data_IF_567829827699
#
_entry.id   IF_567829827699
#
_cell.length_a   1.000
_cell.length_b   1.000
_cell.length_c   1.000
_cell.angle_alpha   90.00
_cell.angle_beta   90.00
_cell.angle_gamma   90.00
#
_symmetry.space_group_name_H-M   'P 1'
#
loop_
_entity.id
_entity.type
_entity.pdbx_description
1 polymer ?
#
# COMPACT_ATOMS: atom_id res chain seq x y z
N UNK A 1 -18.53 0.38 -15.79
CA UNK A 1 -18.60 -0.91 -14.69
C UNK A 1 -18.77 -0.77 -13.63
N UNK A 2 -20.02 -1.65 -12.76
CA UNK A 2 -20.17 -1.63 -11.17
C UNK A 2 -19.62 -2.42 -11.14
N UNK A 3 -18.40 -2.52 -10.24
CA UNK A 3 -17.90 -3.20 -9.19
C UNK A 3 -18.35 -3.68 -8.00
N UNK A 4 -18.29 -4.94 -7.45
CA UNK A 4 -18.88 -5.78 -6.90
C UNK A 4 -17.69 -5.94 -5.37
N UNK A 5 -18.32 -6.25 -4.07
CA UNK A 5 -17.27 -6.57 -2.92
C UNK A 5 -16.94 -7.94 -3.70
N UNK A 6 -17.34 -9.09 -4.26
CA UNK A 6 -16.67 -9.95 -5.11
C UNK A 6 -15.51 -9.60 -5.62
N UNK A 7 -15.55 -9.11 -6.53
CA UNK A 7 -14.13 -8.30 -7.29
C UNK A 7 -13.05 -7.99 -6.89
N UNK A 8 -13.52 -7.19 -5.43
CA UNK A 8 -12.38 -6.91 -4.99
C UNK A 8 -11.66 -8.01 -3.85
N UNK A 9 -12.54 -9.09 -4.06
CA UNK A 9 -11.85 -10.28 -2.56
C UNK A 9 -11.19 -10.75 -3.68
N UNK A 10 -11.61 -10.78 -5.13
CA UNK A 10 -10.89 -12.01 -5.78
C UNK A 10 -9.48 -10.83 -6.05
N UNK A 11 -9.66 -9.75 -6.92
CA UNK A 11 -8.24 -8.93 -6.76
C UNK A 11 -7.30 -8.66 -5.55
N UNK A 12 -7.78 -8.61 -4.29
CA UNK A 12 -6.61 -8.50 -3.36
C UNK A 12 -6.40 -10.48 -3.11
N UNK A 13 -7.24 -11.20 -3.18
CA UNK A 13 -6.71 -12.46 -2.93
C UNK A 13 -5.67 -12.97 -4.04
N UNK A 14 -5.26 -12.57 -5.30
CA UNK A 14 -4.79 -12.62 -5.85
C UNK A 14 -3.69 -11.67 -5.61
N UNK A 15 -3.53 -10.34 -5.61
CA UNK A 15 -2.57 -9.85 -5.65
C UNK A 15 -1.97 -9.71 -4.31
N UNK A 16 -2.38 -10.13 -3.58
CA UNK A 16 -1.73 -10.45 -1.77
C UNK A 16 -0.90 -10.96 -1.83
N UNK A 17 -1.24 -12.77 -1.95
CA UNK A 17 0.14 -13.66 -2.90
C UNK A 17 0.78 -13.37 -3.66
N UNK A 18 0.48 -12.89 -4.37
CA UNK A 18 1.64 -12.04 -5.40
C UNK A 18 2.55 -11.32 -5.12
N UNK A 19 2.15 -10.47 -4.50
CA UNK A 19 3.29 -9.10 -3.33
C UNK A 19 4.11 -10.28 -2.70
N UNK A 20 4.18 -11.26 -1.96
CA UNK A 20 4.25 -12.17 -1.28
C UNK A 20 5.65 -12.53 -1.82
N UNK A 21 4.69 -13.52 -2.87
CA UNK A 21 6.01 -13.84 -3.94
C UNK A 21 6.55 -13.21 -5.06
N UNK A 22 6.50 -12.12 -5.22
CA UNK A 22 7.90 -11.22 -5.81
C UNK A 22 8.94 -10.63 -4.89
N UNK A 23 8.48 -10.48 -3.64
CA UNK A 23 9.54 -9.92 -2.87
C UNK A 23 10.22 -11.62 -2.46
N UNK A 24 9.86 -12.63 -2.39
CA UNK A 24 10.82 -13.97 -2.08
C UNK A 24 11.09 -14.38 -3.63
N UNK A 25 10.75 -14.11 -4.52
CA UNK A 25 11.22 -14.26 -5.20
C UNK A 25 12.37 -13.49 -5.85
N UNK A 26 11.86 -12.00 -5.48
CA UNK A 26 12.93 -11.04 -6.22
C UNK A 26 14.21 -10.88 -4.52
N UNK A 27 14.01 -11.25 -3.99
CA UNK A 27 14.98 -11.89 -3.01
C UNK A 27 16.04 -12.75 -3.01
N UNK A 28 15.42 -13.94 -3.74
CA UNK A 28 16.03 -15.14 -4.03
C UNK A 28 17.16 -15.45 -4.46
N UNK A 29 16.86 -14.16 -5.85
CA UNK A 29 17.70 -13.56 -6.94
C UNK A 29 18.66 -12.93 -6.96
N UNK A 30 18.86 -12.04 -5.66
CA UNK A 30 19.84 -11.37 -5.62
C UNK A 30 20.72 -11.45 -4.69
N UNK A 31 22.16 -11.75 -4.90
CA UNK A 31 23.58 -12.26 -4.30
C UNK A 31 23.80 -11.55 -3.21
N UNK A 32 22.55 -10.49 -2.94
CA UNK A 32 23.28 -9.41 -1.71
C UNK A 32 21.71 -8.87 -1.47
N UNK A 33 20.77 -9.50 -1.02
CA UNK A 33 19.57 -9.00 -0.31
C UNK A 33 20.08 -7.55 0.28
N UNK A 34 20.82 -7.21 1.28
CA UNK A 34 21.42 -6.30 1.90
C UNK A 34 21.56 -4.96 1.54
N UNK A 35 21.33 -4.84 0.51
CA UNK A 35 21.42 -3.51 -1.24
C UNK A 35 19.91 -3.17 -0.95
N UNK A 36 18.53 -4.04 -0.95
CA UNK A 36 17.47 -3.55 -0.51
C UNK A 36 16.95 -2.48 0.41
N UNK A 37 17.92 -2.73 1.35
CA UNK A 37 18.10 -1.75 2.70
C UNK A 37 18.52 -0.25 2.04
N UNK A 38 19.34 -0.18 0.87
CA UNK A 38 19.92 0.86 0.26
C UNK A 38 20.74 1.24 1.42
N UNK A 39 20.49 3.40 2.28
CA UNK A 39 21.32 3.85 3.00
C UNK A 39 20.92 3.52 4.48
N UNK A 40 19.86 2.52 4.87
CA UNK A 40 18.95 2.32 6.43
C UNK A 40 20.12 1.67 6.82
N UNK A 41 20.48 2.07 8.31
CA UNK A 41 21.87 1.85 8.90
C UNK A 41 20.79 0.29 9.71
N UNK A 42 21.39 -0.81 10.28
CA UNK A 42 20.99 -1.63 11.05
C UNK A 42 20.46 -1.85 11.95
N UNK A 43 20.74 -0.80 12.61
CA UNK A 43 19.89 -0.41 14.06
C UNK A 43 18.70 -0.18 14.03
N UNK A 44 18.72 0.57 12.53
CA UNK A 44 16.77 1.21 12.65
C UNK A 44 16.22 -0.05 11.76
N UNK A 45 17.00 -1.52 11.18
CA UNK A 45 16.22 -2.07 10.46
C UNK A 45 15.50 -2.58 11.50
N UNK A 46 15.46 -3.14 12.33
CA UNK A 46 14.61 -4.18 13.23
C UNK A 46 13.21 -2.95 13.60
N UNK A 47 13.54 -1.65 13.72
CA UNK A 47 12.57 -0.97 14.27
C UNK A 47 11.43 -0.64 12.63
N UNK A 48 11.90 -0.65 11.51
CA UNK A 48 11.62 -0.66 10.17
C UNK A 48 11.13 -1.87 10.11
N UNK A 49 11.48 -3.11 10.29
CA UNK A 49 10.59 -4.68 10.42
C UNK A 49 9.32 -4.80 11.10
N UNK A 50 9.22 -4.00 12.23
CA UNK A 50 8.23 -3.71 13.08
C UNK A 50 7.31 -3.01 12.53
N UNK A 51 7.82 -1.64 11.95
CA UNK A 51 6.48 -0.84 11.34
C UNK A 51 5.89 -1.92 10.41
N UNK A 52 6.60 -2.57 9.49
CA UNK A 52 6.50 -3.31 8.62
C UNK A 52 5.00 -4.05 8.65
N UNK A 53 5.40 -5.07 9.99
CA UNK A 53 3.97 -5.60 11.05
C UNK A 53 2.93 -5.10 11.29
N UNK A 54 3.19 -3.69 11.89
CA UNK A 54 2.05 -3.01 11.86
C UNK A 54 1.15 -2.43 11.04
N UNK A 55 2.05 -2.04 9.69
CA UNK A 55 1.78 -1.60 8.53
C UNK A 55 0.15 -2.85 8.13
N UNK A 56 1.16 -3.79 8.11
CA UNK A 56 0.10 -5.16 7.39
C UNK A 56 -1.11 -5.23 8.44
N UNK A 57 -0.80 -5.03 9.86
CA UNK A 57 -1.96 -5.30 10.45
C UNK A 57 -3.38 -4.08 10.24
N UNK A 58 -2.68 -3.02 10.12
CA UNK A 58 -3.37 -1.48 9.37
C UNK A 58 -4.46 -1.97 7.91
N UNK A 59 -3.66 -3.06 7.26
CA UNK A 59 -4.28 -2.91 5.72
C UNK A 59 -5.19 -4.08 6.24
N UNK A 60 -4.76 -5.24 6.95
CA UNK A 60 -5.86 -6.47 7.14
C UNK A 60 -7.05 -5.89 7.71
N UNK A 61 -7.03 -4.91 8.90
CA UNK A 61 -8.07 -4.17 9.91
C UNK A 61 -9.06 -3.92 8.43
N UNK A 62 -8.02 -2.85 6.99
CA UNK A 62 -9.18 -2.16 6.19
C UNK A 62 -9.70 -3.36 5.59
N UNK A 63 -8.97 -3.88 4.88
CA UNK A 63 -9.21 -5.27 4.40
C UNK A 63 -10.44 -6.04 4.77
N UNK A 64 -10.12 -6.44 6.16
CA UNK A 64 -11.34 -7.25 6.43
C UNK A 64 -12.80 -6.37 6.91
N UNK A 65 -12.85 -5.39 7.35
CA UNK A 65 -13.96 -4.21 7.59
C UNK A 65 -14.53 -3.88 6.26
N UNK A 66 -14.12 -3.84 5.36
CA UNK A 66 -14.73 -3.13 3.83
C UNK A 66 -15.20 -4.33 3.26
N UNK A 67 -14.36 -5.57 3.26
CA UNK A 67 -14.97 -6.54 2.39
C UNK A 67 -15.65 -7.39 2.97
N UNK A 68 -15.91 -7.97 4.79
CA UNK A 68 -15.95 -8.79 5.33
C UNK A 68 -16.77 -8.36 5.98
N UNK A 69 -16.48 -7.64 7.10
CA UNK A 69 -17.56 -7.21 8.29
C UNK A 69 -18.54 -6.24 7.81
N UNK A 70 -18.75 -5.61 7.24
CA UNK A 70 -19.43 -4.30 7.02
C UNK A 70 -20.82 -5.21 5.91
N UNK A 71 -22.26 -4.58 5.96
CA UNK A 71 -23.23 -4.93 5.13
C UNK A 71 -22.69 -4.39 3.07
N UNK A 72 -23.15 -4.90 2.32
CA UNK A 72 -22.66 -4.85 1.05
C UNK A 72 -23.22 -3.45 0.76
N UNK A 73 -24.35 -2.97 1.27
CA UNK A 73 -25.07 -1.69 1.05
C UNK A 73 -24.42 -0.48 0.89
N UNK A 74 -24.32 -0.58 2.42
CA UNK A 74 -23.45 0.01 3.66
C UNK A 74 -21.96 0.51 2.42
N UNK A 75 -20.78 -0.39 2.40
CA UNK A 75 -20.14 0.02 1.75
C UNK A 75 -20.19 0.38 0.77
N UNK A 76 -20.84 0.47 -0.64
CA UNK A 76 -21.37 0.64 -1.53
C UNK A 76 -21.77 2.27 -1.17
N UNK A 77 -22.53 2.35 -0.08
CA UNK A 77 -22.54 4.25 0.11
C UNK A 77 -21.60 4.88 -0.23
N UNK A 78 -20.55 4.27 0.83
CA UNK A 78 -19.12 5.10 0.49
C UNK A 78 -18.77 6.10 -0.56
N UNK A 79 -18.38 7.30 -0.30
CA UNK A 79 -18.14 8.36 -0.70
C UNK A 79 -16.83 8.83 -0.66
N UNK A 80 -16.20 9.89 -1.23
CA UNK A 80 -15.32 10.56 -0.84
C UNK A 80 -15.83 11.80 0.06
N UNK A 81 -14.84 12.20 0.74
CA UNK A 81 -15.66 13.52 1.50
C UNK A 81 -15.84 14.93 0.99
N UNK A 82 -15.23 15.00 -0.08
CA UNK A 82 -15.73 16.15 -1.08
C UNK A 82 -16.85 15.73 -1.94
N UNK A 83 -17.18 14.43 -2.34
CA UNK A 83 -18.60 14.44 -2.74
C UNK A 83 -19.99 13.64 -1.91
N UNK A 84 -20.51 14.06 -2.83
CA UNK A 84 -21.96 14.23 -2.16
C UNK A 84 -22.72 13.21 -2.97
N UNK A 85 -22.33 12.88 -4.01
CA UNK A 85 -23.16 11.16 -4.35
C UNK A 85 -22.54 9.65 -3.49
N UNK A 86 -23.69 9.22 -2.63
CA UNK A 86 -23.60 7.96 -2.30
C UNK A 86 -23.52 7.26 -2.85
N UNK A 87 -23.06 6.79 -4.21
CA UNK A 87 -22.91 5.27 -4.85
C UNK A 87 -21.31 5.23 -5.47
N UNK A 88 -20.95 4.06 -5.72
CA UNK A 88 -19.53 3.36 -6.18
C UNK A 88 -19.11 3.68 -5.21
N UNK A 89 -18.80 3.22 -4.55
CA UNK A 89 -17.61 2.86 -2.49
C UNK A 89 -17.03 1.33 -3.13
N UNK A 90 -17.65 0.43 -4.03
CA UNK A 90 -16.78 -0.33 -4.13
C UNK A 90 -15.91 -0.02 -5.50
N UNK A 91 -16.16 1.15 -6.46
CA UNK A 91 -14.87 1.11 -7.53
C UNK A 91 -14.16 2.16 -6.93
N UNK A 92 -14.37 3.28 -5.81
CA UNK A 92 -13.34 3.86 -5.11
C UNK A 92 -13.08 3.27 -4.14
N UNK A 93 -13.01 1.73 -3.54
CA UNK A 93 -12.26 0.62 -2.47
C UNK A 93 -11.20 0.02 -3.70
N UNK A 94 -11.81 -0.42 -5.20
CA UNK A 94 -11.02 -0.95 -6.20
C UNK A 94 -9.72 -0.05 -6.94
N UNK A 95 -10.43 1.74 -6.82
CA UNK A 95 -9.09 2.39 -6.82
C UNK A 95 -8.08 2.60 -5.81
N UNK A 96 -8.01 2.42 -4.28
CA UNK A 96 -7.78 2.58 -3.57
C UNK A 96 -6.81 0.99 -3.58
N UNK A 97 -7.21 -0.12 -2.93
CA UNK A 97 -6.28 -1.76 -3.32
C UNK A 97 -5.84 -1.96 -4.45
N UNK A 98 -5.71 -1.05 -6.06
CA UNK A 98 -5.15 -1.27 -7.11
C UNK A 98 -3.59 -0.13 -7.26
N UNK A 99 -3.74 0.86 -6.43
CA UNK A 99 -2.93 1.74 -6.07
C UNK A 99 -2.05 1.32 -5.35
N UNK A 100 -2.44 0.66 -4.24
CA UNK A 100 -1.53 0.35 -2.75
C UNK A 100 -0.85 -1.24 -3.62
N UNK A 101 -1.75 -2.06 -4.13
CA UNK A 101 -1.27 -3.76 -4.50
C UNK A 101 -0.54 -4.04 -5.50
N UNK A 102 -0.46 -2.91 -7.08
CA UNK A 102 -0.41 -3.32 -7.87
C UNK A 102 1.19 -2.57 -7.92
N UNK A 103 1.77 -1.94 -7.60
CA UNK A 103 2.72 -1.05 -7.50
C UNK A 103 3.53 -2.09 -6.01
N UNK A 104 2.88 -2.40 -5.22
CA UNK A 104 3.98 -2.88 -3.97
C UNK A 104 4.13 -4.31 -5.27
N UNK A 105 3.61 -4.85 -5.67
CA UNK A 105 3.72 -5.97 -6.20
C UNK A 105 5.22 -6.38 -7.20
N UNK A 106 5.40 -5.04 -8.00
CA UNK A 106 6.80 -4.53 -8.69
C UNK A 106 7.57 -3.25 -7.89
N UNK A 107 7.44 -3.04 -6.72
CA UNK A 107 8.60 -2.78 -6.07
C UNK A 107 9.70 -3.37 -5.72
N UNK A 108 10.12 -4.76 -5.72
CA UNK A 108 11.22 -5.34 -4.97
C UNK A 108 12.15 -6.02 -6.67
N UNK A 109 11.10 -5.76 -7.54
CA UNK A 109 11.69 -6.24 -9.06
C UNK A 109 12.68 -4.43 -9.98
N UNK A 110 11.62 -3.38 -9.67
CA UNK A 110 12.24 -2.26 -10.21
C UNK A 110 13.31 -1.93 -8.93
N UNK A 111 13.39 -1.97 -8.21
CA UNK A 111 14.25 -1.69 -7.17
C UNK A 111 15.81 -2.45 -7.47
N UNK A 112 15.60 -4.26 -7.56
CA UNK A 112 16.56 -4.80 -8.17
C UNK A 112 16.85 -4.06 -9.58
N UNK A 113 16.23 -4.12 -10.15
CA UNK A 113 16.41 -3.43 -12.09
C UNK A 113 17.41 -2.54 -11.77
N UNK A 114 16.98 -1.12 -11.10
CA UNK A 114 17.81 0.01 -10.98
C UNK A 114 19.23 -0.23 -10.12
N UNK A 115 19.09 -1.30 -8.90
CA UNK A 115 20.19 -1.74 -8.47
C UNK A 115 21.55 -2.56 -9.39
N UNK A 116 21.22 -2.94 -10.62
CA UNK A 116 21.42 -3.75 -11.77
C UNK A 116 21.84 -3.38 -13.05
N UNK A 117 21.15 -2.47 -13.22
CA UNK A 117 21.09 -1.34 -14.01
C UNK A 117 21.24 0.01 -13.76
N UNK A 118 21.68 0.43 -13.41
CA UNK A 118 21.65 1.94 -12.81
C UNK A 118 21.40 2.74 -13.93
N UNK A 119 20.13 3.43 -14.38
CA UNK A 119 19.73 4.75 -15.27
C UNK A 119 19.33 5.93 -14.77
N UNK A 120 19.53 6.88 -15.42
CA UNK A 120 18.64 7.78 -14.76
C UNK A 120 17.11 7.90 -14.75
N UNK A 121 16.44 6.95 -15.60
CA UNK A 121 15.06 6.89 -15.27
C UNK A 121 14.68 6.00 -14.05
N UNK A 122 15.51 4.95 -14.04
CA UNK A 122 14.96 3.95 -12.80
C UNK A 122 14.57 4.48 -11.77
N UNK A 123 15.30 4.95 -10.75
CA UNK A 123 14.86 6.22 -9.53
C UNK A 123 13.80 6.43 -9.66
N UNK A 124 13.28 7.66 -10.90
CA UNK A 124 11.64 7.73 -11.22
C UNK A 124 10.89 6.78 -10.89
N UNK A 125 10.96 5.36 -11.52
CA UNK A 125 10.27 4.36 -11.63
C UNK A 125 10.10 3.36 -10.75
N UNK A 126 11.02 3.39 -9.56
CA UNK A 126 11.20 3.03 -7.96
C UNK A 126 10.27 3.98 -7.29
N UNK A 127 10.53 4.91 -6.98
CA UNK A 127 9.99 6.32 -6.48
C UNK A 127 8.26 6.29 -6.59
N UNK A 128 8.66 6.18 -8.09
CA UNK A 128 7.54 6.45 -8.29
C UNK A 128 5.87 5.63 -7.97
N UNK A 129 6.18 4.10 -8.10
CA UNK A 129 5.56 2.85 -7.55
C UNK A 129 5.88 3.39 -5.80
N UNK A 130 6.36 3.45 -5.11
CA UNK A 130 6.34 4.08 -3.59
C UNK A 130 4.81 5.57 -3.75
N UNK A 131 5.26 6.71 -4.53
CA UNK A 131 4.30 7.50 -4.22
C UNK A 131 2.56 6.96 -5.25
N UNK A 132 2.61 6.16 -5.59
CA UNK A 132 1.48 5.35 -5.61
C UNK A 132 0.67 4.77 -4.69
N UNK A 133 1.52 3.78 -3.76
CA UNK A 133 1.15 3.23 -2.77
C UNK A 133 1.00 4.51 -2.13
N UNK A 134 1.88 5.55 -1.61
CA UNK A 134 1.34 6.64 -0.77
C UNK A 134 -0.10 6.84 -0.86
N UNK A 135 -0.37 7.23 -2.36
CA UNK A 135 -1.53 8.01 -2.73
C UNK A 135 -2.62 6.97 -2.52
N UNK A 136 -2.53 5.31 -3.04
CA UNK A 136 -3.49 4.54 -2.54
C UNK A 136 -3.96 4.83 -0.46
N UNK A 137 -2.52 4.75 -0.09
CA UNK A 137 -2.58 4.67 1.58
C UNK A 137 -3.93 6.56 1.81
N UNK A 138 -3.51 7.30 1.01
CA UNK A 138 -4.33 8.80 1.71
C UNK A 138 -5.84 8.27 1.19
N UNK A 139 -5.69 7.73 0.20
CA UNK A 139 -6.94 7.25 -0.90
C UNK A 139 -7.89 6.74 0.39
N UNK A 140 -7.28 5.61 0.66
CA UNK A 140 -7.92 4.86 1.86
C UNK A 140 -8.09 5.62 3.36
N UNK A 141 -7.19 6.32 3.69
CA UNK A 141 -7.76 7.43 4.69
C UNK A 141 -8.68 8.21 4.34
N UNK A 142 -9.15 8.86 3.41
CA UNK A 142 -10.03 9.71 3.07
C UNK A 142 -11.55 8.99 3.20
N UNK A 143 -11.49 7.94 2.38
CA UNK A 143 -12.46 6.87 2.36
C UNK A 143 -12.65 6.26 3.53
N UNK A 144 -12.39 5.71 4.51
CA UNK A 144 -12.43 5.50 6.16
C UNK A 144 -12.57 6.54 7.42
N UNK A 145 -11.61 7.93 6.84
CA UNK A 145 -12.62 9.00 7.55
C UNK A 145 -13.79 9.11 7.24
N UNK A 146 -14.97 9.35 5.88
CA UNK A 146 -15.67 9.17 5.81
C UNK A 146 -16.71 8.36 6.15
N UNK A 147 -16.33 7.03 6.12
CA UNK A 147 -17.46 5.93 6.72
C UNK A 147 -17.55 6.07 8.23
N UNK A 148 -16.06 6.82 9.07
CA UNK A 148 -16.02 7.07 10.43
C UNK A 148 -17.36 8.33 11.15
N UNK A 149 -17.10 9.31 9.97
CA UNK A 149 -18.53 10.27 9.87
C UNK A 149 -19.56 9.88 10.12
N UNK A 150 -19.99 9.07 9.06
CA UNK A 150 -21.30 8.62 8.63
C UNK A 150 -21.35 7.41 9.37
N UNK A 151 -20.54 6.81 10.32
CA UNK A 151 -21.39 5.97 11.48
C UNK A 151 -22.00 4.56 10.53
N UNK A 152 -21.45 4.28 9.29
CA UNK A 152 -21.66 3.43 8.26
C UNK A 152 -21.90 1.91 8.92
N UNK A 153 -21.54 1.82 10.07
CA UNK A 153 -21.48 1.04 11.34
C UNK A 153 -21.19 0.27 12.62
N UNK A 154 -20.89 -0.44 12.82
CA UNK A 154 -19.97 -0.68 14.32
C UNK A 154 -18.47 -0.43 13.62
N UNK A 155 -17.62 0.24 14.29
CA UNK A 155 -16.14 0.17 14.38
C UNK A 155 -15.86 1.01 13.38
N UNK A 156 -16.85 1.74 12.85
CA UNK A 156 -16.64 2.91 11.80
C UNK A 156 -15.19 3.31 11.82
N UNK A 157 -14.62 4.02 13.21
CA UNK A 157 -13.55 4.27 13.25
C UNK A 157 -12.11 3.50 12.64
N UNK A 158 -12.04 2.42 12.84
CA UNK A 158 -11.24 0.88 12.88
C UNK A 158 -10.87 0.81 11.51
N UNK A 159 -11.24 1.23 10.26
CA UNK A 159 -10.09 1.58 9.23
C UNK A 159 -9.75 2.35 9.08
N UNK A 160 -9.94 3.94 9.61
CA UNK A 160 -9.27 5.37 10.05
C UNK A 160 -7.80 5.01 10.61
N UNK A 161 -7.88 4.34 11.68
CA UNK A 161 -6.84 3.67 12.54
C UNK A 161 -5.79 2.90 11.58
N UNK A 162 -6.96 1.93 11.10
CA UNK A 162 -5.97 1.05 9.88
C UNK A 162 -4.74 1.53 8.94
N UNK A 163 -5.68 2.84 8.74
CA UNK A 163 -4.70 3.55 7.56
C UNK A 163 -3.89 4.22 7.90
N UNK A 164 -3.78 4.57 9.55
CA UNK A 164 -3.07 5.76 10.31
C UNK A 164 -1.88 4.45 10.18
N UNK A 165 -2.00 3.51 10.47
CA UNK A 165 -0.98 2.35 10.89
C UNK A 165 -0.57 2.02 9.40
N UNK A 166 -0.91 1.93 8.54
CA UNK A 166 -0.22 1.71 7.26
C UNK A 166 0.52 2.91 6.47
N UNK A 167 0.37 4.30 6.80
CA UNK A 167 1.13 5.02 6.92
C UNK A 167 2.28 5.02 7.28
N UNK A 168 2.55 4.61 8.47
CA UNK A 168 4.10 4.39 9.01
C UNK A 168 4.88 3.71 8.33
N UNK A 169 4.54 2.71 7.14
CA UNK A 169 5.04 1.98 6.55
C UNK A 169 5.24 2.70 5.14
N UNK A 170 4.26 2.61 4.18
CA UNK A 170 4.07 3.05 2.80
C UNK A 170 4.67 4.56 2.68
N UNK A 171 4.17 5.44 3.50
CA UNK A 171 4.38 6.81 3.35
C UNK A 171 5.64 6.80 4.14
N UNK A 172 5.72 7.24 5.46
CA UNK A 172 6.81 7.74 6.45
C UNK A 172 8.50 6.85 6.08
N UNK A 173 8.27 5.51 6.30
CA UNK A 173 9.51 4.44 5.67
C UNK A 173 10.02 4.57 4.65
N UNK A 174 8.76 4.02 3.79
CA UNK A 174 9.50 3.82 2.20
C UNK A 174 9.17 4.89 1.28
N UNK A 175 7.76 5.94 1.30
CA UNK A 175 8.14 7.04 0.52
C UNK A 175 9.45 8.07 0.76
N UNK A 176 9.02 8.04 2.15
CA UNK A 176 10.44 9.44 2.23
C UNK A 176 11.16 9.04 2.86
N UNK A 177 11.90 8.19 4.09
CA UNK A 177 12.69 8.17 4.63
C UNK A 177 13.97 7.23 3.94
N UNK A 178 13.42 5.85 3.10
CA UNK A 178 13.72 4.89 2.29
C UNK A 178 13.94 5.90 1.30
N UNK A 179 13.37 6.47 0.76
CA UNK A 179 13.91 6.99 -0.94
C UNK A 179 14.71 8.25 -0.52
N UNK A 180 14.61 8.81 0.42
CA UNK A 180 16.19 9.84 0.99
C UNK A 180 17.28 9.21 1.21
N UNK A 181 17.27 7.77 2.11
CA UNK A 181 18.17 7.05 2.22
C UNK A 181 18.79 6.17 1.16
N UNK A 182 18.45 6.27 0.12
CA UNK A 182 18.58 4.81 -1.22
C UNK A 182 19.82 5.90 -1.77
N UNK A 183 21.03 5.20 -2.13
CA UNK A 183 21.96 5.82 -3.14
C UNK A 183 21.62 5.38 -4.40
N UNK A 184 20.46 6.42 -4.97
CA UNK A 184 20.32 6.43 -6.20
C UNK A 184 21.44 6.98 -7.41
N UNK A 185 22.31 7.52 -6.83
CA UNK A 185 23.47 7.60 -8.00
C UNK A 185 24.35 6.52 -8.31
N UNK A 186 24.26 6.15 -9.67
CA UNK A 186 25.55 5.64 -9.61
C UNK A 186 26.65 6.77 -9.59
N UNK A 187 27.94 6.33 -8.90
CA UNK A 187 28.94 7.14 -8.92
C UNK A 187 29.42 6.89 -9.87
N UNK A 188 29.30 7.18 -11.24
CA UNK A 188 30.09 7.19 -12.71
C UNK A 188 29.89 8.72 -13.33
#
# INVERSE_FOLDING_TARGET
MELTRLNLRILTMILGPIILATYAYGVSKMSNPEKLWGGIPESWRKFNVTCMFISAAGFLIMWWMFLFQWETQAVEALSWPWQSDSKGGYNRLFLCFSLVMIPSAMWIEMTRFHISHPKKWTPFATIGILILVSIGNILFMLISWEAWQTKIGDLAWLPFIGSLMFSIQVIFNDAIWWSIAFPWSSDE
#
